data_IF_929710202664
#
_entry.id   IF_929710202664
#
_cell.length_a   1.000
_cell.length_b   1.000
_cell.length_c   1.000
_cell.angle_alpha   90.00
_cell.angle_beta   90.00
_cell.angle_gamma   90.00
#
_symmetry.space_group_name_H-M   'P 1'
#
loop_
_entity.id
_entity.type
_entity.pdbx_description
1 polymer ?
#
# COMPACT_ATOMS: atom_id res chain seq x y z
N UNK A 1 29.12 33.58 40.58
CA UNK A 1 29.48 32.71 40.08
C UNK A 1 27.94 31.81 39.58
N UNK A 2 27.54 31.97 38.85
CA UNK A 2 28.35 31.66 37.10
C UNK A 2 27.63 30.09 37.34
N UNK A 3 26.42 29.57 36.25
CA UNK A 3 26.41 28.62 35.79
C UNK A 3 25.05 28.53 35.22
N UNK A 4 25.40 28.48 33.78
CA UNK A 4 24.54 28.30 33.00
C UNK A 4 24.85 26.75 32.44
N UNK A 5 23.28 25.85 32.26
CA UNK A 5 24.20 24.58 31.96
C UNK A 5 22.64 24.62 30.66
N UNK A 6 23.45 24.75 29.43
CA UNK A 6 22.62 24.55 28.21
C UNK A 6 23.01 22.89 28.10
N UNK A 7 21.84 21.90 28.47
CA UNK A 7 21.73 20.70 27.65
C UNK A 7 21.43 20.72 26.28
N UNK A 8 22.60 20.94 25.13
CA UNK A 8 22.85 20.66 23.87
C UNK A 8 22.18 19.06 23.84
N UNK A 9 20.74 18.74 23.30
CA UNK A 9 20.70 17.57 22.94
C UNK A 9 20.53 17.95 21.53
N UNK A 10 22.05 17.27 21.36
CA UNK A 10 22.46 17.18 19.57
C UNK A 10 21.77 15.18 19.54
N UNK A 11 20.63 15.38 19.24
CA UNK A 11 20.70 14.38 17.91
C UNK A 11 21.95 13.80 17.02
N UNK A 12 22.46 12.76 16.95
CA UNK A 12 23.05 12.34 16.24
C UNK A 12 22.67 12.11 14.45
N UNK A 13 22.91 14.03 14.18
CA UNK A 13 22.15 14.26 12.85
C UNK A 13 22.77 13.47 11.92
N UNK A 14 22.34 12.16 11.29
CA UNK A 14 22.91 11.29 10.47
C UNK A 14 23.25 12.38 9.47
N UNK A 15 24.59 12.39 8.53
CA UNK A 15 25.11 12.68 7.49
C UNK A 15 24.06 12.57 5.92
N UNK A 16 24.09 14.07 5.28
CA UNK A 16 22.77 14.02 4.29
C UNK A 16 23.68 12.69 2.94
N UNK A 17 22.53 12.04 2.88
CA UNK A 17 22.85 11.11 2.03
C UNK A 17 23.94 11.59 0.56
N UNK A 18 23.02 12.51 0.29
CA UNK A 18 24.09 13.55 -1.12
C UNK A 18 25.28 14.09 -0.62
N UNK A 19 25.45 14.07 0.47
CA UNK A 19 27.36 14.13 1.16
C UNK A 19 27.97 13.23 1.69
N UNK A 20 27.58 11.92 1.32
CA UNK A 20 28.22 10.82 1.43
C UNK A 20 28.76 9.75 0.70
N UNK A 21 29.65 8.76 1.12
CA UNK A 21 29.60 8.11 0.05
C UNK A 21 28.63 7.19 -0.97
N UNK A 22 27.73 7.40 -0.24
CA UNK A 22 26.48 6.71 -1.16
C UNK A 22 25.74 7.52 -2.09
N UNK A 23 26.44 8.64 -2.64
CA UNK A 23 25.82 10.20 -2.86
C UNK A 23 25.19 9.16 -4.28
N UNK A 24 25.49 8.79 -5.23
CA UNK A 24 25.48 8.12 -6.25
C UNK A 24 24.59 6.75 -6.29
N UNK A 25 24.09 6.17 -4.97
CA UNK A 25 22.94 5.27 -5.17
C UNK A 25 21.31 5.75 -5.78
N UNK A 26 20.72 4.35 -6.07
CA UNK A 26 19.58 5.27 -6.83
C UNK A 26 18.67 4.74 -5.37
N UNK A 27 19.07 4.06 -4.32
CA UNK A 27 18.17 4.44 -2.86
C UNK A 27 18.32 5.79 -2.45
N UNK A 28 19.54 6.43 -2.58
CA UNK A 28 19.98 7.42 -1.82
C UNK A 28 19.37 9.24 -2.90
N UNK A 29 18.62 9.00 -4.05
CA UNK A 29 18.65 9.69 -5.01
C UNK A 29 17.31 9.73 -5.39
N UNK A 30 15.98 8.59 -5.18
CA UNK A 30 14.70 7.98 -5.22
C UNK A 30 13.89 9.41 -4.64
N UNK A 31 14.56 9.94 -3.80
CA UNK A 31 13.26 10.40 -2.67
C UNK A 31 12.75 11.98 -3.22
N UNK A 32 11.29 12.61 -3.03
CA UNK A 32 10.75 13.73 -3.56
C UNK A 32 11.26 14.36 -1.81
N UNK A 33 11.67 15.30 -2.09
CA UNK A 33 12.55 16.20 -0.87
C UNK A 33 11.83 17.50 -0.57
N UNK A 34 11.03 17.81 0.53
CA UNK A 34 9.93 18.73 0.39
C UNK A 34 10.65 19.35 1.98
N UNK A 35 10.98 20.32 2.69
CA UNK A 35 11.09 21.37 3.81
C UNK A 35 10.00 22.41 3.62
N UNK A 36 9.23 23.08 2.86
CA UNK A 36 8.40 24.32 3.00
C UNK A 36 7.11 23.96 2.66
N UNK A 37 6.65 23.33 1.42
CA UNK A 37 5.30 23.04 0.98
C UNK A 37 4.68 22.27 2.07
N UNK A 38 3.19 22.85 2.19
CA UNK A 38 2.48 21.55 3.17
C UNK A 38 1.02 21.66 2.61
N UNK A 39 0.58 20.53 2.67
CA UNK A 39 -1.31 20.00 2.84
C UNK A 39 -2.38 20.15 3.77
N UNK A 40 -3.37 20.40 3.04
CA UNK A 40 -4.44 20.35 4.07
C UNK A 40 -4.91 19.22 4.50
N UNK A 41 -4.70 18.54 5.73
CA UNK A 41 -4.74 17.94 6.56
C UNK A 41 -4.83 18.02 8.38
N UNK A 42 -5.14 17.14 8.94
CA UNK A 42 -5.46 17.42 10.33
C UNK A 42 -3.71 17.87 11.07
N UNK A 43 -3.21 18.64 11.28
CA UNK A 43 -2.18 18.91 12.49
C UNK A 43 -2.94 18.48 13.74
N UNK A 44 -2.05 17.17 14.34
CA UNK A 44 -1.94 16.59 15.57
C UNK A 44 -1.25 17.35 16.75
N UNK A 45 -0.27 18.73 16.49
CA UNK A 45 0.88 18.95 17.65
C UNK A 45 1.19 20.45 16.86
N UNK A 46 0.65 21.17 15.82
CA UNK A 46 1.15 22.63 15.36
C UNK A 46 1.82 22.44 14.29
N UNK A 47 2.54 21.27 14.24
CA UNK A 47 3.77 21.21 13.38
C UNK A 47 3.28 22.02 12.08
N UNK A 48 4.15 22.32 11.13
CA UNK A 48 4.19 22.76 9.59
C UNK A 48 3.58 20.85 8.84
N UNK A 49 2.67 21.19 8.20
CA UNK A 49 1.45 19.97 7.77
C UNK A 49 2.91 19.36 6.63
N UNK A 50 3.82 19.81 6.72
CA UNK A 50 5.20 19.21 5.23
C UNK A 50 4.69 17.77 4.43
N UNK A 51 5.14 18.48 3.25
CA UNK A 51 4.48 17.07 1.88
C UNK A 51 5.84 16.86 2.17
N UNK A 52 5.67 15.55 1.56
CA UNK A 52 6.70 14.90 0.92
C UNK A 52 8.18 14.25 1.88
N UNK A 53 9.54 14.06 1.72
CA UNK A 53 9.97 13.62 2.42
C UNK A 53 10.99 14.54 3.12
N UNK A 54 11.12 14.59 4.05
CA UNK A 54 11.42 15.64 5.27
C UNK A 54 13.48 15.21 5.23
N UNK A 55 13.98 13.96 4.92
CA UNK A 55 15.49 13.91 5.66
C UNK A 55 15.45 12.35 4.72
N UNK A 56 16.58 12.21 4.26
CA UNK A 56 17.36 11.48 4.04
C UNK A 56 18.86 11.27 4.14
N UNK A 57 19.59 10.42 5.45
CA UNK A 57 20.36 10.53 5.68
C UNK A 57 21.21 8.83 6.11
N UNK A 58 22.44 8.99 5.99
CA UNK A 58 23.39 7.99 6.12
C UNK A 58 23.53 7.22 7.74
N UNK A 59 23.04 6.68 8.17
CA UNK A 59 23.39 5.90 9.95
C UNK A 59 23.67 4.73 9.88
N UNK A 60 24.62 4.56 10.94
CA UNK A 60 25.52 3.23 10.87
C UNK A 60 25.14 2.28 11.78
N UNK A 61 24.94 1.51 12.29
CA UNK A 61 24.02 0.48 13.12
C UNK A 61 24.81 -1.16 13.26
N UNK A 62 25.55 -1.47 13.99
CA UNK A 62 26.39 -2.77 14.28
C UNK A 62 27.34 -3.18 13.27
N UNK A 63 28.22 -1.87 12.68
CA UNK A 63 29.26 -1.89 11.45
C UNK A 63 28.69 -2.18 10.12
N UNK A 64 27.18 -1.70 10.04
CA UNK A 64 26.82 -1.88 8.40
C UNK A 64 26.28 -0.07 8.29
N UNK A 65 26.00 0.18 6.80
CA UNK A 65 25.59 1.28 6.91
C UNK A 65 24.29 1.22 6.35
N UNK A 66 23.04 2.04 6.58
CA UNK A 66 21.89 2.83 6.26
C UNK A 66 21.52 3.63 5.80
N UNK A 67 20.32 3.40 4.75
CA UNK A 67 19.42 4.90 4.35
C UNK A 67 18.33 5.34 5.24
N UNK A 68 18.23 6.16 6.01
CA UNK A 68 17.29 6.94 7.27
C UNK A 68 16.66 7.88 6.08
N UNK A 69 15.41 7.43 6.52
CA UNK A 69 14.27 8.30 5.64
C UNK A 69 12.92 8.69 6.60
N UNK A 70 13.10 10.18 6.76
CA UNK A 70 11.92 10.72 7.74
C UNK A 70 11.17 11.63 7.03
N UNK A 71 9.44 11.08 7.52
CA UNK A 71 8.32 11.40 6.26
C UNK A 71 7.42 12.32 7.31
N UNK A 72 6.54 12.57 7.06
CA UNK A 72 5.25 12.81 7.78
C UNK A 72 4.54 12.10 7.23
N UNK A 73 4.58 11.43 6.11
CA UNK A 73 3.78 10.75 5.34
C UNK A 73 2.56 11.34 4.62
N UNK A 74 2.56 12.36 4.72
CA UNK A 74 1.81 13.61 3.37
C UNK A 74 2.18 13.47 2.15
N UNK A 75 1.91 13.34 1.39
CA UNK A 75 1.89 13.84 -0.20
C UNK A 75 1.95 14.91 -0.78
N UNK A 76 2.25 15.66 -1.66
CA UNK A 76 2.09 16.86 -2.67
C UNK A 76 1.59 16.65 -3.79
N UNK A 77 0.52 15.65 -3.74
CA UNK A 77 -0.14 15.18 -4.70
C UNK A 77 -1.35 16.38 -5.72
N UNK A 78 -1.03 16.25 -6.82
CA UNK A 78 -2.34 17.14 -7.27
C UNK A 78 -2.39 16.25 -8.64
N UNK A 79 -3.85 16.26 -8.69
CA UNK A 79 -4.97 15.67 -9.49
C UNK A 79 -5.45 16.60 -10.80
N UNK A 80 -5.29 16.48 -12.19
CA UNK A 80 -6.61 16.75 -12.68
C UNK A 80 -8.11 16.01 -13.04
N UNK A 81 -8.95 16.64 -13.01
CA UNK A 81 -10.09 15.27 -13.40
C UNK A 81 -10.49 15.30 -14.37
N UNK A 82 -10.63 14.02 -14.93
CA UNK A 82 -10.82 13.45 -16.33
C UNK A 82 -12.99 13.55 -15.88
N UNK A 83 -13.54 13.02 -17.46
CA UNK A 83 -14.39 12.49 -17.45
C UNK A 83 -14.92 11.26 -16.61
N UNK A 84 -13.84 10.62 -16.67
CA UNK A 84 -13.78 8.91 -16.15
C UNK A 84 -14.11 9.23 -14.82
N UNK A 85 -13.00 9.83 -14.15
CA UNK A 85 -12.82 9.92 -12.89
C UNK A 85 -14.50 10.50 -12.62
N UNK A 86 -14.94 11.89 -12.93
CA UNK A 86 -16.34 12.47 -12.54
C UNK A 86 -17.22 11.38 -12.16
N UNK A 87 -17.06 10.69 -13.90
CA UNK A 87 -18.19 9.42 -14.00
C UNK A 87 -18.22 8.16 -12.75
N UNK A 88 -16.58 7.80 -12.14
CA UNK A 88 -16.63 7.00 -11.20
C UNK A 88 -17.16 7.49 -10.17
N UNK A 89 -16.66 8.76 -9.61
CA UNK A 89 -17.13 9.48 -8.20
C UNK A 89 -18.84 9.37 -8.28
N UNK A 90 -19.68 9.83 -9.39
CA UNK A 90 -21.20 9.86 -9.34
C UNK A 90 -21.86 8.46 -9.45
N UNK A 91 -21.06 7.01 -9.82
CA UNK A 91 -21.50 6.08 -10.04
C UNK A 91 -21.11 5.32 -9.08
N UNK A 92 -20.55 5.64 -7.83
CA UNK A 92 -20.36 5.06 -6.53
C UNK A 92 -21.80 4.28 -6.13
N UNK A 93 -21.58 3.04 -5.49
CA UNK A 93 -22.94 3.21 -4.77
C UNK A 93 -24.17 3.54 -3.68
N UNK A 94 -23.44 4.59 -2.47
CA UNK A 94 -23.34 5.14 -1.65
C UNK A 94 -23.76 6.93 -2.35
N UNK A 95 -23.24 7.29 -3.51
CA UNK A 95 -23.03 8.75 -3.70
C UNK A 95 -23.90 9.64 -2.86
N UNK A 96 -25.05 9.66 -3.02
CA UNK A 96 -26.15 10.64 -2.63
C UNK A 96 -25.99 10.92 -1.09
N UNK A 97 -24.78 9.52 0.10
CA UNK A 97 -24.74 10.39 1.23
C UNK A 97 -22.59 10.30 1.28
N UNK A 98 -22.17 9.68 0.28
CA UNK A 98 -20.64 10.11 0.15
C UNK A 98 -20.21 11.75 -0.20
N UNK A 99 -21.54 12.20 -0.41
CA UNK A 99 -21.14 14.24 -0.59
C UNK A 99 -21.87 14.90 0.07
N UNK A 100 -21.43 15.50 0.58
CA UNK A 100 -22.38 16.43 1.40
C UNK A 100 -23.27 17.39 0.52
N UNK A 101 -22.87 17.18 -0.59
CA UNK A 101 -23.98 17.61 -1.71
C UNK A 101 -24.64 16.76 -2.52
N UNK A 102 -25.26 16.77 -3.81
CA UNK A 102 -25.65 15.98 -4.97
C UNK A 102 -25.03 15.51 -5.34
N UNK A 103 -23.68 15.28 -4.87
CA UNK A 103 -22.82 14.66 -6.07
C UNK A 103 -20.68 15.74 -5.57
N UNK A 104 -19.32 15.23 -6.40
CA UNK A 104 -18.51 16.08 -6.04
C UNK A 104 -18.99 17.40 -6.52
N UNK A 105 -17.79 18.32 -5.97
CA UNK A 105 -17.94 19.81 -6.53
C UNK A 105 -17.27 19.83 -7.52
N UNK A 106 -16.45 19.64 -8.22
CA UNK A 106 -15.29 19.50 -8.98
C UNK A 106 -16.08 19.52 -10.45
N UNK A 107 -15.49 19.17 -11.48
CA UNK A 107 -15.86 19.53 -12.89
C UNK A 107 -14.43 18.92 -13.47
N UNK A 108 -14.91 18.50 -14.92
CA UNK A 108 -13.93 17.65 -15.91
C UNK A 108 -12.32 19.37 -15.96
N UNK A 109 -11.40 18.83 -15.89
CA UNK A 109 -10.38 19.90 -16.27
C UNK A 109 -9.52 20.71 -14.92
N UNK A 110 -11.26 20.45 -14.17
CA UNK A 110 -10.40 21.02 -12.29
C UNK A 110 -8.82 20.20 -12.18
N UNK A 111 -8.03 21.47 -11.50
CA UNK A 111 -7.41 20.76 -11.11
C UNK A 111 -7.07 20.80 -9.65
N UNK A 112 -6.75 20.10 -8.33
CA UNK A 112 -6.81 20.27 -7.04
C UNK A 112 -5.50 19.51 -6.64
N UNK A 113 -5.84 19.87 -5.24
CA UNK A 113 -4.10 19.28 -4.79
C UNK A 113 -4.28 18.40 -3.19
N UNK A 114 -3.68 17.57 -3.23
CA UNK A 114 -4.45 16.81 -1.88
C UNK A 114 -5.01 17.46 -0.63
N UNK A 115 -5.76 17.11 0.01
CA UNK A 115 -6.83 17.45 0.70
C UNK A 115 -7.64 18.65 0.62
N UNK A 116 -7.85 19.11 -0.96
CA UNK A 116 -8.60 19.89 -1.32
C UNK A 116 -10.27 19.27 -1.33
N UNK A 117 -11.24 20.25 -0.73
CA UNK A 117 -12.73 20.00 -1.08
C UNK A 117 -13.44 19.70 -1.80
N UNK A 118 -13.74 17.88 -2.44
CA UNK A 118 -13.90 17.74 -3.53
C UNK A 118 -15.52 17.69 -3.08
N UNK A 119 -16.20 17.98 -2.10
CA UNK A 119 -17.35 17.86 -1.69
C UNK A 119 -17.79 16.23 -1.20
N UNK A 120 -16.84 15.62 -0.57
CA UNK A 120 -17.10 14.18 -0.05
C UNK A 120 -17.55 14.99 1.44
N UNK A 121 -18.76 13.87 2.15
CA UNK A 121 -18.71 13.88 3.53
C UNK A 121 -17.93 13.02 4.29
N UNK A 122 -16.91 13.67 4.71
CA UNK A 122 -15.56 13.19 5.05
C UNK A 122 -15.82 12.57 6.72
N UNK A 123 -15.05 11.41 6.84
CA UNK A 123 -15.20 10.82 8.59
C UNK A 123 -14.00 11.62 9.42
N UNK A 124 -14.36 12.20 10.48
CA UNK A 124 -13.49 12.28 11.20
C UNK A 124 -12.62 13.95 11.12
N UNK A 125 -12.94 14.60 10.29
CA UNK A 125 -12.37 15.99 10.14
C UNK A 125 -13.08 16.90 9.90
N UNK A 126 -12.77 18.09 10.34
CA UNK A 126 -14.07 19.29 10.17
C UNK A 126 -13.66 20.20 9.22
N UNK A 127 -15.01 20.87 8.81
CA UNK A 127 -14.40 22.01 7.88
C UNK A 127 -14.83 23.03 8.31
N UNK A 128 -13.60 24.29 8.57
CA UNK A 128 -13.68 25.35 9.19
C UNK A 128 -12.30 26.26 8.55
N UNK A 129 -12.06 26.83 10.01
CA UNK A 129 -10.89 27.49 10.04
C UNK A 129 -9.48 27.29 9.43
N UNK A 130 -9.39 25.79 10.19
CA UNK A 130 -8.23 24.82 9.71
C UNK A 130 -8.28 24.15 8.63
N UNK A 131 -9.28 24.39 7.98
CA UNK A 131 -9.67 23.30 6.81
C UNK A 131 -8.98 22.33 6.48
N UNK A 132 -9.35 20.73 7.55
CA UNK A 132 -8.22 19.79 7.67
C UNK A 132 -8.58 18.33 6.82
N UNK A 133 -8.61 19.18 5.30
CA UNK A 133 -8.56 18.46 4.73
C UNK A 133 -10.20 17.87 4.28
N UNK A 134 -10.85 18.01 5.21
CA UNK A 134 -12.26 18.03 5.13
C UNK A 134 -12.87 18.07 3.11
N UNK A 135 -13.81 17.18 3.09
CA UNK A 135 -13.64 17.02 1.64
C UNK A 135 -13.52 16.13 0.86
N UNK A 136 -12.01 15.94 0.56
CA UNK A 136 -11.27 15.46 0.06
C UNK A 136 -11.16 13.91 0.01
N UNK A 137 -11.74 13.55 1.60
CA UNK A 137 -11.92 11.63 1.95
C UNK A 137 -13.21 11.44 1.89
N UNK A 138 -13.50 9.90 1.15
CA UNK A 138 -14.76 9.24 1.19
C UNK A 138 -15.05 9.58 2.69
N UNK A 139 -16.77 9.02 3.26
CA UNK A 139 -16.69 8.61 4.44
C UNK A 139 -16.08 7.26 4.44
N UNK A 140 -15.34 7.22 5.71
CA UNK A 140 -14.63 5.80 5.86
C UNK A 140 -14.04 5.72 7.29
N UNK A 141 -12.89 5.62 7.66
CA UNK A 141 -12.45 5.24 8.58
C UNK A 141 -12.04 6.70 9.21
N UNK A 142 -11.03 7.56 8.79
CA UNK A 142 -10.85 8.89 9.08
C UNK A 142 -10.41 9.32 7.95
N UNK A 143 -9.76 11.09 8.78
CA UNK A 143 -9.02 11.75 7.75
C UNK A 143 -7.53 11.65 8.39
N UNK A 144 -6.43 11.34 6.82
CA UNK A 144 -5.14 12.01 7.54
C UNK A 144 -4.38 12.22 8.34
N UNK A 145 -3.09 12.04 9.61
CA UNK A 145 -2.67 12.96 10.26
C UNK A 145 -1.17 13.11 9.38
N UNK A 146 -0.54 14.45 10.19
CA UNK A 146 0.84 14.46 10.37
C UNK A 146 0.93 13.45 11.00
N UNK A 147 2.17 12.47 10.82
CA UNK A 147 2.86 11.32 11.77
C UNK A 147 4.28 11.31 11.19
N UNK A 148 4.74 11.92 12.40
CA UNK A 148 6.48 11.86 11.78
C UNK A 148 6.90 10.50 11.85
N UNK A 149 7.55 9.76 11.42
CA UNK A 149 7.76 8.39 10.79
C UNK A 149 9.76 8.50 10.40
N UNK A 150 10.24 7.46 10.61
CA UNK A 150 12.04 7.45 10.11
C UNK A 150 11.33 5.79 9.97
N UNK A 151 11.85 5.22 8.54
CA UNK A 151 12.76 4.24 8.14
C UNK A 151 13.85 4.32 7.69
N UNK A 152 14.04 3.13 8.15
CA UNK A 152 15.59 2.85 7.75
C UNK A 152 15.53 1.49 6.28
N UNK A 153 16.31 1.85 5.58
CA UNK A 153 16.82 1.11 4.84
C UNK A 153 18.04 0.19 4.66
N UNK A 154 18.42 -1.13 4.06
CA UNK A 154 19.91 -1.24 3.93
C UNK A 154 20.34 -0.40 3.10
N UNK A 155 21.88 -0.41 2.50
CA UNK A 155 22.50 0.28 1.22
C UNK A 155 22.44 -1.22 -0.01
N UNK A 156 22.03 -2.03 0.36
CA UNK A 156 22.68 -3.10 -0.23
C UNK A 156 21.32 -4.22 -0.08
N UNK A 157 20.47 -4.57 -1.30
CA UNK A 157 19.34 -5.83 -0.49
C UNK A 157 20.79 -7.02 -0.56
N UNK A 158 19.93 -8.18 -0.22
CA UNK A 158 20.28 -9.10 -0.20
C UNK A 158 19.07 -10.53 -0.28
N UNK A 159 18.95 -11.22 -0.90
CA UNK A 159 17.91 -12.45 -0.99
C UNK A 159 17.66 -13.04 0.24
N UNK A 160 16.31 -13.16 0.46
CA UNK A 160 15.99 -14.26 1.97
C UNK A 160 16.18 -15.47 1.41
N UNK A 161 17.08 -16.31 2.33
CA UNK A 161 17.03 -18.10 2.64
C UNK A 161 15.94 -18.60 3.22
N UNK A 162 15.12 -17.87 3.30
CA UNK A 162 13.70 -18.34 4.36
C UNK A 162 12.28 -17.90 4.22
N UNK A 163 11.20 -18.33 4.25
CA UNK A 163 10.06 -17.05 3.91
C UNK A 163 10.04 -15.89 5.08
N UNK A 164 9.62 -14.56 4.12
CA UNK A 164 10.07 -13.63 5.02
C UNK A 164 8.10 -12.82 4.76
N UNK A 165 7.18 -13.44 5.85
CA UNK A 165 6.07 -12.80 5.59
C UNK A 165 5.70 -11.74 5.66
N UNK A 166 4.81 -11.05 4.78
CA UNK A 166 4.88 -9.15 4.96
C UNK A 166 3.74 -9.11 6.18
N UNK A 167 3.87 -8.13 7.36
CA UNK A 167 2.94 -7.54 8.07
C UNK A 167 1.77 -7.07 7.61
N UNK A 168 0.86 -6.96 8.12
CA UNK A 168 -0.21 -6.34 7.46
C UNK A 168 -0.76 -4.52 7.43
N UNK A 169 0.25 -4.26 8.14
CA UNK A 169 0.59 -2.66 8.37
C UNK A 169 1.92 -2.27 7.51
N UNK A 170 2.59 -0.88 7.78
CA UNK A 170 3.62 -1.06 7.05
C UNK A 170 4.38 -1.63 6.52
N UNK A 171 4.49 -1.75 5.19
CA UNK A 171 5.17 -2.82 4.40
C UNK A 171 6.51 -1.97 3.64
N UNK A 172 6.65 -0.63 3.20
CA UNK A 172 7.16 -0.22 3.00
C UNK A 172 6.87 1.06 3.03
N UNK A 173 7.77 1.89 2.08
CA UNK A 173 7.33 3.59 1.67
C UNK A 173 7.43 4.38 0.80
N UNK A 174 6.88 4.62 -0.44
CA UNK A 174 6.73 5.40 -1.37
C UNK A 174 8.33 6.52 -1.37
N UNK A 175 8.47 7.06 -2.48
CA UNK A 175 9.53 8.46 -2.83
C UNK A 175 9.22 9.05 -2.94
N UNK A 176 8.01 9.46 -2.47
CA UNK A 176 7.19 10.80 -1.63
C UNK A 176 6.84 10.60 0.09
N UNK A 177 7.59 9.65 0.65
CA UNK A 177 7.75 9.39 2.23
C UNK A 177 5.57 9.01 2.88
N UNK A 178 4.88 8.61 2.08
CA UNK A 178 4.00 7.86 1.65
C UNK A 178 3.85 6.63 2.20
N UNK A 179 3.26 6.12 3.20
CA UNK A 179 3.81 4.86 3.59
C UNK A 179 2.54 3.39 2.73
N UNK A 180 3.58 2.46 2.40
CA UNK A 180 2.62 1.18 1.95
C UNK A 180 2.45 0.21 2.45
N UNK A 181 0.86 -0.05 2.57
CA UNK A 181 0.52 -1.40 3.38
C UNK A 181 0.48 -2.56 2.24
N UNK A 182 0.52 -3.86 3.21
CA UNK A 182 -0.04 -5.20 1.95
C UNK A 182 -1.29 -4.99 1.82
N UNK A 183 -1.43 -6.06 0.95
CA UNK A 183 -2.72 -6.75 0.67
C UNK A 183 -3.75 -6.76 1.66
N UNK A 184 -3.77 -6.88 2.75
CA UNK A 184 -4.82 -6.97 3.98
C UNK A 184 -5.23 -5.54 4.58
N UNK A 185 -6.64 -5.67 4.77
CA UNK A 185 -7.34 -4.71 5.78
C UNK A 185 -7.11 -5.37 7.27
N UNK A 186 -6.74 -6.54 7.56
CA UNK A 186 -6.40 -7.24 8.78
C UNK A 186 -7.56 -7.68 9.32
N UNK A 187 -8.83 -7.46 8.70
CA UNK A 187 -10.02 -8.11 9.19
C UNK A 187 -10.41 -9.50 8.45
N UNK A 188 -10.95 -10.57 8.82
CA UNK A 188 -11.75 -11.83 8.10
C UNK A 188 -12.81 -12.15 8.31
N UNK A 189 -13.72 -12.80 7.37
CA UNK A 189 -15.11 -12.95 7.41
C UNK A 189 -15.60 -13.65 8.98
N UNK A 190 -16.57 -13.18 9.22
CA UNK A 190 -17.38 -13.36 10.99
C UNK A 190 -16.13 -13.88 11.83
N UNK A 191 -15.22 -12.69 11.34
CA UNK A 191 -14.13 -12.94 12.73
C UNK A 191 -13.42 -14.74 12.88
N UNK A 192 -13.49 -15.48 12.48
CA UNK A 192 -13.16 -16.62 11.92
C UNK A 192 -11.44 -17.24 11.75
N UNK A 193 -11.00 -16.53 11.88
CA UNK A 193 -9.40 -16.80 11.65
C UNK A 193 -9.42 -17.25 10.12
N UNK A 194 -9.89 -16.90 9.15
CA UNK A 194 -9.99 -17.66 7.70
C UNK A 194 -11.19 -16.90 6.33
N UNK A 195 -10.39 -16.79 5.40
CA UNK A 195 -11.18 -15.52 5.06
C UNK A 195 -10.96 -14.16 5.15
N UNK A 196 -9.44 -14.23 4.49
CA UNK A 196 -8.80 -12.59 5.07
C UNK A 196 -9.36 -11.72 4.04
N UNK A 197 -9.89 -10.65 4.59
CA UNK A 197 -10.26 -9.66 3.39
C UNK A 197 -9.32 -8.94 2.41
N UNK A 198 -9.18 -8.99 1.52
CA UNK A 198 -8.06 -8.02 0.39
C UNK A 198 -8.44 -6.63 0.76
N UNK A 199 -7.40 -5.63 1.22
CA UNK A 199 -7.81 -3.94 1.72
C UNK A 199 -8.31 -3.87 0.25
N UNK A 200 -8.01 -3.99 -0.96
CA UNK A 200 -8.52 -3.64 -2.54
C UNK A 200 -9.35 -3.27 -2.63
N UNK A 201 -10.26 -4.54 -2.22
CA UNK A 201 -11.92 -5.08 -2.86
C UNK A 201 -12.73 -4.62 -1.64
N UNK A 202 -12.09 -4.67 -0.49
CA UNK A 202 -12.98 -4.14 0.35
C UNK A 202 -13.01 -2.40 1.23
N UNK A 203 -11.95 -1.71 0.58
CA UNK A 203 -11.82 -0.34 0.83
C UNK A 203 -11.88 0.22 -0.51
N UNK A 204 -12.20 -0.45 -1.47
CA UNK A 204 -12.05 0.13 -2.98
C UNK A 204 -13.32 1.99 -2.68
N UNK A 205 -14.25 1.92 -1.55
CA UNK A 205 -14.65 2.71 -1.76
C UNK A 205 -14.31 3.81 -0.83
N UNK A 206 -13.56 3.49 0.11
CA UNK A 206 -12.54 4.59 1.27
C UNK A 206 -11.56 4.91 0.86
N UNK A 207 -10.90 4.72 -0.42
CA UNK A 207 -9.81 5.08 -1.19
C UNK A 207 -10.50 6.52 -1.73
N UNK A 208 -9.78 7.83 -1.59
CA UNK A 208 -9.51 8.88 -2.22
C UNK A 208 -9.37 8.60 -3.62
N UNK A 209 -9.79 9.92 -4.55
CA UNK A 209 -9.31 9.70 -5.77
C UNK A 209 -7.70 9.48 -6.20
N UNK A 210 -6.52 9.56 -5.50
CA UNK A 210 -5.45 9.64 -5.58
C UNK A 210 -5.12 7.95 -5.26
N UNK A 211 -6.33 6.73 -4.56
CA UNK A 211 -6.08 5.49 -4.35
C UNK A 211 -5.92 5.09 -3.09
N UNK A 212 -5.29 6.24 -2.56
CA UNK A 212 -5.09 6.03 -0.72
C UNK A 212 -5.87 6.25 0.03
N UNK A 213 -5.86 6.24 1.19
CA UNK A 213 -6.59 6.55 2.58
C UNK A 213 -5.90 6.29 3.68
N UNK A 214 -6.50 6.53 4.78
CA UNK A 214 -6.30 6.68 6.11
C UNK A 214 -6.31 5.51 7.19
N UNK A 215 -5.71 5.07 8.11
CA UNK A 215 -6.19 4.30 9.09
C UNK A 215 -5.31 3.95 10.26
N UNK A 216 -5.35 5.29 11.40
CA UNK A 216 -5.29 5.24 12.66
C UNK A 216 -4.15 6.76 12.25
N UNK A 217 -5.16 7.41 11.42
CA UNK A 217 -3.93 9.00 11.51
C UNK A 217 -2.93 8.57 9.84
N UNK A 218 -2.55 7.45 9.74
CA UNK A 218 -1.72 7.22 8.55
C UNK A 218 -2.14 7.08 7.51
N UNK A 219 -1.73 8.02 6.56
CA UNK A 219 -2.04 7.93 5.20
C UNK A 219 -1.04 6.70 4.54
N UNK A 220 -1.63 5.84 3.45
CA UNK A 220 -0.93 4.91 3.43
C UNK A 220 -1.70 4.16 1.68
N UNK A 221 -1.26 3.75 0.96
CA UNK A 221 -2.00 3.01 -0.53
C UNK A 221 -1.58 1.32 -0.21
N UNK A 222 -2.44 0.42 -0.40
CA UNK A 222 -2.42 -1.26 -0.77
C UNK A 222 -2.04 -0.74 -2.31
N UNK A 223 -2.28 -0.60 -2.87
CA UNK A 223 -2.46 -1.21 -4.19
C UNK A 223 -1.42 -0.22 -5.20
N UNK A 224 -1.62 0.15 -6.55
CA UNK A 224 -1.06 1.24 -7.50
C UNK A 224 -1.88 2.55 -7.05
N UNK A 225 -0.65 3.38 -6.92
CA UNK A 225 -0.81 5.18 -6.58
C UNK A 225 -0.87 5.87 -7.82
N UNK A 226 -1.56 6.12 -8.12
CA UNK A 226 -2.19 7.00 -9.73
C UNK A 226 -1.47 7.87 -9.44
N UNK A 227 -2.02 8.82 -8.79
CA UNK A 227 -1.18 10.05 -8.16
C UNK A 227 0.07 10.32 -8.00
N UNK A 228 1.15 9.37 -7.51
CA UNK A 228 2.13 9.11 -7.93
C UNK A 228 2.95 9.07 -8.90
N UNK A 229 2.12 7.98 -9.58
CA UNK A 229 2.57 8.11 -11.30
C UNK A 229 2.37 9.15 -11.89
N UNK A 230 1.52 10.12 -11.99
CA UNK A 230 1.44 11.44 -12.41
C UNK A 230 2.84 12.30 -11.50
N UNK A 231 3.10 12.43 -10.06
CA UNK A 231 3.86 13.24 -10.41
C UNK A 231 5.45 12.77 -10.52
N UNK A 232 5.39 11.06 -10.95
CA UNK A 232 6.79 10.87 -11.40
C UNK A 232 6.88 10.84 -13.21
N UNK A 233 5.84 11.23 -13.69
CA UNK A 233 5.80 11.53 -15.00
C UNK A 233 6.05 9.82 -15.72
N UNK A 234 4.87 8.70 -15.07
CA UNK A 234 4.68 7.61 -15.24
C UNK A 234 3.66 7.74 -16.34
N UNK A 235 3.55 7.55 -17.57
CA UNK A 235 3.14 7.69 -18.67
C UNK A 235 2.89 6.07 -19.27
N UNK A 236 4.22 5.30 -19.11
CA UNK A 236 4.28 3.93 -19.79
C UNK A 236 4.93 3.90 -20.71
N UNK A 237 4.92 4.91 -21.28
CA UNK A 237 5.85 4.83 -22.19
C UNK A 237 7.21 4.17 -22.01
N UNK A 238 7.98 4.09 -21.06
CA UNK A 238 8.60 3.19 -20.56
C UNK A 238 8.51 2.25 -19.66
N UNK A 239 9.90 1.77 -19.13
CA UNK A 239 10.00 0.79 -17.95
C UNK A 239 9.91 1.95 -16.63
N UNK A 240 8.69 1.74 -15.84
CA UNK A 240 8.14 2.56 -14.49
C UNK A 240 8.91 2.80 -13.73
N UNK A 241 9.02 4.08 -13.33
CA UNK A 241 10.29 4.89 -12.40
C UNK A 241 10.06 4.19 -10.85
N UNK A 242 10.98 3.85 -9.90
CA UNK A 242 10.77 3.33 -8.46
C UNK A 242 9.70 4.16 -8.03
N UNK A 243 8.94 3.77 -7.33
CA UNK A 243 7.34 4.85 -6.91
C UNK A 243 7.96 4.24 -5.07
N UNK A 244 8.53 3.69 -4.60
CA UNK A 244 9.24 3.46 -3.45
C UNK A 244 10.10 2.10 -3.23
N UNK A 245 10.19 1.81 -1.98
CA UNK A 245 10.93 0.66 -1.37
C UNK A 245 10.50 -0.23 -0.84
N UNK A 246 10.90 -1.47 -0.54
CA UNK A 246 10.52 -2.27 0.65
C UNK A 246 11.41 -2.11 1.78
N UNK A 247 11.14 -2.79 3.11
CA UNK A 247 12.40 -3.27 3.79
C UNK A 247 13.25 -3.73 3.92
N UNK A 248 13.18 -5.10 3.10
CA UNK A 248 14.49 -5.95 2.65
C UNK A 248 15.41 -4.72 1.61
N UNK A 249 15.04 -3.97 1.42
CA UNK A 249 15.69 -2.94 0.40
C UNK A 249 15.79 -3.07 -0.76
N UNK A 250 14.69 -3.50 -1.23
CA UNK A 250 14.42 -3.84 -2.99
C UNK A 250 13.33 -2.70 -3.38
N UNK A 251 13.97 -2.13 -4.47
CA UNK A 251 12.85 -1.28 -4.93
C UNK A 251 11.52 -1.69 -5.57
N UNK A 252 10.63 -0.75 -5.30
CA UNK A 252 9.34 -1.57 -5.73
C UNK A 252 9.18 0.01 -7.10
N UNK A 253 8.97 -0.56 -8.41
CA UNK A 253 8.22 0.02 -9.73
C UNK A 253 7.35 -0.17 -9.37
N UNK A 254 6.53 1.22 -10.47
CA UNK A 254 5.62 1.43 -10.95
C UNK A 254 5.07 0.28 -11.96
N UNK A 255 3.61 0.36 -12.38
CA UNK A 255 3.26 -1.00 -13.08
C UNK A 255 3.85 -1.41 -14.70
N UNK A 256 5.02 -0.88 -15.23
CA UNK A 256 4.88 -1.01 -16.54
C UNK A 256 6.54 -1.64 -16.64
N UNK A 257 6.35 -2.63 -17.17
CA UNK A 257 8.14 -3.54 -17.83
C UNK A 257 8.71 -2.96 -18.73
N UNK A 258 7.92 -2.13 -19.54
CA UNK A 258 8.57 -1.76 -20.63
C UNK A 258 7.27 -0.85 -21.60
N UNK A 259 7.30 -0.10 -22.33
CA UNK A 259 6.74 0.29 -23.37
C UNK A 259 5.22 -0.29 -23.45
N UNK A 260 4.47 0.29 -22.41
CA UNK A 260 2.77 -0.26 -22.82
C UNK A 260 2.39 -1.40 -21.93
N UNK A 261 3.54 -2.21 -21.59
CA UNK A 261 3.54 -3.81 -21.50
C UNK A 261 3.16 -3.69 -19.48
N UNK A 262 2.30 -3.55 -19.41
CA UNK A 262 2.06 -3.86 -17.36
C UNK A 262 2.80 -4.87 -17.03
N UNK A 263 3.17 -4.95 -16.01
CA UNK A 263 3.91 -6.13 -15.06
C UNK A 263 2.15 -6.62 -13.97
N UNK A 264 2.40 -7.84 -14.82
CA UNK A 264 1.20 -8.83 -14.69
C UNK A 264 1.54 -10.28 -13.26
N UNK A 265 0.71 -10.18 -12.26
CA UNK A 265 0.65 -11.28 -11.07
C UNK A 265 0.85 -12.44 -11.81
N UNK A 266 1.47 -13.09 -11.28
CA UNK A 266 0.90 -14.94 -11.14
C UNK A 266 0.71 -15.22 -10.19
N UNK A 267 -0.06 -14.84 -9.53
CA UNK A 267 -1.20 -15.18 -8.86
C UNK A 267 -2.43 -15.20 -8.71
N UNK A 268 -3.16 -16.24 -9.39
CA UNK A 268 -4.37 -16.30 -9.78
C UNK A 268 -5.48 -16.58 -8.93
N UNK A 269 -6.44 -15.86 -8.45
CA UNK A 269 -7.59 -16.30 -8.23
C UNK A 269 -8.15 -17.46 -8.62
N UNK A 270 -8.55 -18.31 -7.61
CA UNK A 270 -9.14 -19.61 -7.86
C UNK A 270 -10.73 -19.71 -8.58
N UNK A 271 -11.08 -20.64 -9.80
CA UNK A 271 -12.33 -20.76 -9.58
C UNK A 271 -12.73 -22.20 -9.05
N UNK A 272 -14.32 -21.42 -8.55
CA UNK A 272 -14.99 -22.10 -7.54
C UNK A 272 -16.11 -22.65 -8.72
N UNK A 273 -15.63 -22.75 -9.60
CA UNK A 273 -17.12 -24.05 -10.40
C UNK A 273 -16.76 -25.26 -10.25
N UNK A 274 -17.87 -26.20 -10.17
CA UNK A 274 -17.94 -27.18 -9.44
C UNK A 274 -17.10 -28.46 -9.86
N UNK A 275 -16.04 -28.38 -11.28
CA UNK A 275 -15.21 -29.50 -11.70
C UNK A 275 -13.61 -28.59 -12.16
N UNK A 276 -13.77 -27.65 -11.14
CA UNK A 276 -11.95 -26.75 -11.37
C UNK A 276 -11.60 -27.65 -10.14
N UNK A 277 -9.82 -27.74 -10.31
CA UNK A 277 -9.08 -28.30 -9.34
C UNK A 277 -9.17 -27.25 -8.42
N UNK A 278 -9.22 -26.00 -8.68
CA UNK A 278 -8.88 -25.49 -7.47
C UNK A 278 -10.15 -24.54 -7.10
N UNK A 279 -11.15 -25.50 -6.85
CA UNK A 279 -12.47 -25.36 -6.30
C UNK A 279 -13.21 -26.06 -5.32
N UNK A 280 -13.99 -25.93 -4.54
CA UNK A 280 -14.41 -26.90 -3.62
C UNK A 280 -15.65 -27.75 -4.06
N UNK A 281 -15.45 -28.25 -5.30
CA UNK A 281 -16.61 -29.28 -5.83
C UNK A 281 -17.84 -29.12 -6.21
N UNK A 282 -18.43 -28.02 -5.54
CA UNK A 282 -19.74 -27.02 -5.57
C UNK A 282 -19.10 -25.54 -5.97
N UNK A 283 -20.27 -25.48 -7.09
CA UNK A 283 -20.19 -24.12 -8.04
C UNK A 283 -20.34 -22.70 -6.97
N UNK A 284 -19.02 -22.25 -6.43
CA UNK A 284 -19.27 -21.18 -6.02
C UNK A 284 -19.14 -21.20 -4.36
N UNK A 285 -18.87 -22.73 -3.41
CA UNK A 285 -18.86 -22.93 -2.08
C UNK A 285 -17.44 -23.07 -1.86
N UNK A 286 -17.02 -21.67 -0.88
CA UNK A 286 -15.82 -21.28 -0.26
C UNK A 286 -15.79 -22.57 1.19
N UNK A 287 -15.99 -23.42 0.94
CA UNK A 287 -16.38 -25.05 2.07
C UNK A 287 -14.96 -25.41 1.96
N UNK A 288 -13.41 -25.27 1.39
CA UNK A 288 -12.16 -25.68 1.11
C UNK A 288 -11.30 -24.51 1.44
N UNK A 289 -10.02 -24.96 1.48
CA UNK A 289 -8.89 -24.09 1.31
C UNK A 289 -7.84 -25.17 0.37
N UNK A 290 -7.00 -24.46 -0.33
CA UNK A 290 -5.48 -25.39 -1.28
C UNK A 290 -4.75 -25.56 0.29
N UNK A 291 -4.59 -27.01 0.13
CA UNK A 291 -3.48 -27.60 1.23
C UNK A 291 -2.30 -26.90 0.93
N UNK A 292 -1.88 -26.31 -0.29
CA UNK A 292 -0.85 -25.38 -0.80
C UNK A 292 -1.28 -24.49 -1.47
N UNK A 293 -0.94 -23.08 -1.40
CA UNK A 293 -1.55 -22.45 -2.51
C UNK A 293 -0.46 -21.81 -3.64
N UNK A 294 0.79 -22.60 -3.58
CA UNK A 294 2.01 -22.39 -4.70
C UNK A 294 2.21 -23.76 -5.34
N UNK A 295 0.50 -24.78 -4.86
CA UNK A 295 0.58 -26.35 -5.69
C UNK A 295 -0.63 -26.78 -5.35
N UNK A 296 -0.85 -26.57 -6.57
CA UNK A 296 -2.45 -27.13 -6.72
C UNK A 296 -2.84 -28.39 -6.82
N UNK A 297 -1.90 -29.06 -7.34
CA UNK A 297 -1.89 -30.63 -6.95
C UNK A 297 -2.11 -31.56 -6.10
N UNK A 298 -1.51 -31.16 -4.36
CA UNK A 298 -1.69 -31.38 -3.57
C UNK A 298 -3.59 -31.06 -3.30
N UNK A 299 -4.43 -30.83 -3.68
CA UNK A 299 -6.12 -30.64 -3.54
C UNK A 299 -6.28 -29.85 -2.79
N UNK A 300 -7.20 -29.80 -1.58
CA UNK A 300 -7.84 -28.93 -1.10
C UNK A 300 -8.25 -29.93 -0.14
N UNK A 301 -8.37 -29.05 1.64
CA UNK A 301 -8.50 -29.51 2.44
C UNK A 301 -10.16 -28.40 3.27
N UNK A 302 -10.92 -29.60 3.74
CA UNK A 302 -12.16 -28.72 4.62
C UNK A 302 -11.92 -27.47 5.25
N UNK A 303 -12.60 -26.07 4.90
CA UNK A 303 -12.00 -25.06 5.85
C UNK A 303 -12.53 -24.99 7.37
N UNK A 304 -12.04 -24.62 8.47
CA UNK A 304 -12.66 -24.16 9.37
C UNK A 304 -13.98 -23.95 9.94
N UNK A 305 -13.98 -22.93 8.82
CA UNK A 305 -15.19 -21.67 8.91
C UNK A 305 -15.39 -21.70 7.31
N UNK A 306 -16.82 -22.27 6.57
CA UNK A 306 -16.94 -21.93 5.61
C UNK A 306 -17.22 -20.18 4.88
N UNK A 307 -16.61 -19.90 3.71
CA UNK A 307 -17.00 -18.41 3.86
C UNK A 307 -18.30 -18.34 2.92
N UNK A 308 -18.41 -16.71 2.63
CA UNK A 308 -19.10 -16.15 1.76
C UNK A 308 -19.54 -17.33 0.57
N UNK A 309 -20.50 -17.27 -0.55
CA UNK A 309 -20.54 -18.11 -1.76
C UNK A 309 -19.80 -17.17 -2.86
N UNK A 310 -19.27 -16.93 -3.84
CA UNK A 310 -18.91 -16.45 -5.08
C UNK A 310 -19.85 -15.30 -5.30
N UNK A 311 -20.97 -15.33 -5.21
CA UNK A 311 -22.46 -14.48 -5.25
C UNK A 311 -22.91 -13.88 -3.84
N UNK A 312 -22.46 -14.11 -2.65
CA UNK A 312 -23.09 -13.41 -1.81
C UNK A 312 -22.80 -12.06 -2.21
N UNK A 313 -23.72 -11.37 -1.47
CA UNK A 313 -23.31 -10.10 -0.99
C UNK A 313 -22.85 -9.70 0.43
N UNK A 314 -21.53 -9.42 0.66
CA UNK A 314 -20.86 -9.07 2.04
C UNK A 314 -20.74 -7.62 2.04
N UNK A 315 -20.81 -6.93 3.54
CA UNK A 315 -20.65 -5.70 3.95
C UNK A 315 -19.39 -5.61 4.29
N UNK A 316 -18.63 -4.35 3.59
CA UNK A 316 -17.32 -3.67 4.39
C UNK A 316 -17.63 -3.08 6.11
N UNK A 317 -16.40 -2.62 6.59
CA UNK A 317 -16.56 -2.13 7.67
C UNK A 317 -17.09 -0.48 7.19
N UNK A 318 -16.63 0.25 6.35
CA UNK A 318 -17.51 1.34 6.07
C UNK A 318 -18.90 1.74 5.30
N UNK A 319 -19.49 0.08 5.71
CA UNK A 319 -21.15 0.08 5.36
C UNK A 319 -21.15 -0.11 4.08
N UNK A 320 -20.25 -0.56 2.89
CA UNK A 320 -20.58 -0.46 1.19
C UNK A 320 -20.53 -2.15 1.28
N UNK A 321 -21.70 -2.24 0.35
CA UNK A 321 -21.85 -3.43 -0.08
C UNK A 321 -21.53 -4.30 -1.55
N UNK A 322 -20.85 -5.34 -1.42
CA UNK A 322 -20.23 -5.95 -2.49
C UNK A 322 -20.62 -7.58 -2.78
N UNK A 323 -20.96 -7.83 -4.14
CA UNK A 323 -20.60 -9.09 -4.35
C UNK A 323 -19.38 -9.75 -4.12
N UNK A 324 -19.17 -10.88 -3.24
CA UNK A 324 -17.95 -11.61 -2.77
C UNK A 324 -17.28 -12.63 -4.30
N UNK A 325 -17.22 -11.88 -4.71
CA UNK A 325 -16.33 -12.86 -6.00
C UNK A 325 -15.27 -13.51 -6.03
N UNK A 326 -14.55 -14.44 -6.71
CA UNK A 326 -13.21 -15.06 -6.13
C UNK A 326 -12.54 -14.01 -6.20
N UNK A 327 -11.48 -13.66 -5.43
CA UNK A 327 -10.66 -12.93 -4.84
C UNK A 327 -10.85 -11.66 -4.14
N UNK A 328 -11.94 -11.68 -3.74
CA UNK A 328 -12.03 -11.49 -2.09
C UNK A 328 -11.36 -10.96 -1.00
N UNK A 329 -11.03 -12.70 -0.88
CA UNK A 329 -10.19 -13.44 -0.02
C UNK A 329 -8.82 -13.36 -0.33
N UNK A 330 -8.09 -14.06 0.56
CA UNK A 330 -6.60 -14.32 0.41
C UNK A 330 -6.56 -15.72 0.00
N UNK A 331 -7.75 -16.38 0.68
CA UNK A 331 -8.12 -17.46 0.83
C UNK A 331 -8.32 -18.58 -0.88
N UNK A 332 -9.10 -17.44 -1.49
CA UNK A 332 -9.24 -17.21 -2.83
C UNK A 332 -7.69 -16.97 -4.27
N UNK A 333 -6.95 -16.90 -3.38
CA UNK A 333 -5.28 -16.69 -4.76
C UNK A 333 -4.64 -17.77 -4.53
N UNK A 334 -4.17 -18.48 -5.62
CA UNK A 334 -2.92 -19.01 -5.34
C UNK A 334 -1.50 -18.64 -6.65
N UNK A 335 -0.85 -19.49 -6.47
CA UNK A 335 0.54 -19.13 -7.07
C UNK A 335 0.29 -19.75 -8.58
N UNK A 336 0.57 -19.66 -9.28
CA UNK A 336 0.29 -20.15 -10.53
C UNK A 336 2.13 -20.49 -11.19
N UNK A 337 2.86 -21.57 -10.52
CA UNK A 337 4.25 -21.25 -10.71
C UNK A 337 4.23 -21.99 -12.68
N UNK A 338 3.50 -21.87 -13.58
CA UNK A 338 3.60 -21.87 -14.66
C UNK A 338 3.44 -20.86 -15.52
N UNK A 339 2.78 -19.77 -14.96
CA UNK A 339 2.53 -18.96 -15.22
C UNK A 339 4.23 -18.02 -15.37
N UNK A 340 5.02 -18.07 -14.50
CA UNK A 340 6.50 -17.42 -14.84
C UNK A 340 7.43 -18.13 -15.75
N UNK A 341 6.91 -17.93 -17.09
CA UNK A 341 7.32 -18.71 -18.06
C UNK A 341 8.39 -17.90 -19.06
N UNK A 342 8.77 -16.93 -18.47
CA UNK A 342 10.40 -16.25 -19.19
C UNK A 342 9.49 -15.03 -20.17
N UNK A 343 8.55 -14.79 -19.83
CA UNK A 343 7.91 -13.35 -20.22
C UNK A 343 8.12 -12.08 -19.69
N UNK A 344 8.71 -11.12 -19.81
CA UNK A 344 9.37 -9.98 -18.84
C UNK A 344 7.86 -9.55 -18.64
N UNK A 345 6.66 -9.61 -18.85
CA UNK A 345 5.44 -9.04 -17.88
C UNK A 345 5.07 -10.01 -16.40
N UNK A 346 5.30 -11.45 -16.54
CA UNK A 346 5.62 -11.84 -15.44
C UNK A 346 5.90 -12.26 -14.44
N UNK A 347 5.34 -11.76 -13.27
CA UNK A 347 5.78 -11.56 -11.53
C UNK A 347 5.65 -12.92 -11.13
N UNK A 348 7.14 -13.46 -10.50
CA UNK A 348 7.19 -13.86 -9.34
C UNK A 348 6.14 -14.38 -8.56
N UNK A 349 6.61 -14.90 -7.06
CA UNK A 349 6.03 -15.65 -5.99
C UNK A 349 5.96 -14.26 -5.52
N UNK A 350 6.81 -13.45 -5.55
CA UNK A 350 7.13 -12.14 -4.44
C UNK A 350 6.43 -10.76 -5.27
N UNK A 351 6.18 -10.88 -5.97
CA UNK A 351 5.36 -9.77 -7.32
C UNK A 351 6.86 -9.12 -7.81
N UNK A 352 7.53 -9.82 -8.23
CA UNK A 352 9.00 -9.40 -8.47
C UNK A 352 9.20 -10.11 -9.95
N UNK A 353 10.50 -9.28 -10.21
CA UNK A 353 11.32 -10.15 -11.14
C UNK A 353 12.96 -9.57 -11.22
N UNK A 354 13.96 -9.91 -12.24
CA UNK A 354 15.42 -9.84 -12.49
C UNK A 354 14.89 -9.60 -14.32
N UNK A 355 15.86 -8.06 -14.75
CA UNK A 355 16.19 -7.90 -15.76
C UNK A 355 16.91 -6.96 -16.10
N UNK A 356 17.63 -7.23 -17.06
CA UNK A 356 18.48 -5.69 -17.99
C UNK A 356 19.23 -5.45 -16.78
N UNK A 357 19.28 -4.05 -16.49
CA UNK A 357 20.26 -3.67 -15.73
C UNK A 357 19.70 -3.42 -13.99
N UNK A 358 18.32 -3.42 -13.68
CA UNK A 358 17.76 -3.33 -12.86
C UNK A 358 18.25 -4.09 -11.73
N UNK A 359 18.75 -4.77 -11.53
CA UNK A 359 18.75 -6.19 -10.61
C UNK A 359 17.05 -6.62 -10.26
N UNK A 360 17.16 -7.29 -9.34
CA UNK A 360 15.52 -8.10 -8.82
C UNK A 360 14.65 -6.67 -8.11
N UNK A 361 13.77 -6.48 -8.38
CA UNK A 361 12.48 -5.32 -8.45
C UNK A 361 11.25 -5.74 -7.80
N UNK A 362 10.43 -5.13 -7.56
CA UNK A 362 9.16 -5.67 -7.32
C UNK A 362 8.21 -4.36 -8.23
N UNK A 363 6.87 -4.78 -8.82
CA UNK A 363 6.07 -4.17 -9.27
C UNK A 363 4.91 -3.41 -8.90
N UNK A 364 4.12 -2.70 -8.95
CA UNK A 364 3.02 -2.64 -8.62
C UNK A 364 2.09 -2.99 -9.76
N UNK A 365 1.31 -4.20 -9.54
CA UNK A 365 0.30 -4.90 -10.01
C UNK A 365 -1.27 -4.15 -10.31
N UNK A 366 -1.91 -4.76 -10.97
CA UNK A 366 -3.06 -4.28 -10.91
C UNK A 366 -3.89 -5.44 -9.91
N UNK A 367 -3.05 -6.84 -10.41
CA UNK A 367 -3.75 -8.20 -9.65
C UNK A 367 -3.27 -8.37 -8.16
N UNK A 368 -3.77 -9.19 -7.31
CA UNK A 368 -2.88 -9.37 -6.02
C UNK A 368 -1.38 -10.23 -6.34
N UNK A 369 -0.78 -9.54 -5.73
CA UNK A 369 -0.52 -8.52 -4.27
C UNK A 369 -0.67 -7.25 -4.03
N UNK A 370 -0.45 -6.84 -5.32
CA UNK A 370 -0.83 -5.36 -5.92
C UNK A 370 0.74 -4.46 -5.93
N UNK A 371 1.77 -4.84 -5.14
CA UNK A 371 3.04 -4.57 -4.19
C UNK A 371 4.19 -5.49 -4.14
N UNK A 372 4.02 -6.32 -2.98
CA UNK A 372 4.76 -7.25 -2.86
C UNK A 372 4.36 -8.16 -2.56
N UNK A 373 5.06 -9.55 -2.53
CA UNK A 373 3.90 -11.36 -2.31
C UNK A 373 3.81 -11.27 -0.90
N UNK A 374 2.95 -12.20 -0.48
CA UNK A 374 2.70 -12.09 1.18
C UNK A 374 4.38 -12.72 1.76
N UNK A 375 5.31 -12.63 1.02
CA UNK A 375 6.65 -13.19 0.93
C UNK A 375 7.21 -12.25 0.46
N UNK A 376 8.84 -11.09 1.21
CA UNK A 376 9.49 -10.42 0.64
C UNK A 376 10.34 -11.31 -0.20
N UNK A 377 11.28 -10.81 -0.88
CA UNK A 377 12.09 -11.71 -1.59
C UNK A 377 13.17 -11.34 -1.00
N UNK A 378 13.73 -10.08 -0.35
CA UNK A 378 15.13 -9.76 0.45
C UNK A 378 14.90 -10.65 1.84
N UNK A 379 15.84 -10.10 2.87
CA UNK A 379 16.14 -10.50 3.97
C UNK A 379 15.53 -9.25 4.89
N UNK A 380 15.01 -9.33 5.33
CA UNK A 380 14.68 -8.45 6.47
C UNK A 380 16.40 -8.09 7.61
N UNK A 381 16.52 -6.51 7.31
CA UNK A 381 17.80 -6.56 8.51
C UNK A 381 17.71 -6.42 9.79
N UNK A 382 18.16 -6.22 10.95
CA UNK A 382 17.89 -6.57 11.96
C UNK A 382 17.34 -5.01 12.52
N UNK A 383 17.40 -4.02 11.75
CA UNK A 383 17.25 -2.88 12.07
C UNK A 383 15.58 -2.30 11.18
N UNK A 384 15.31 -3.11 10.87
CA UNK A 384 13.91 -2.78 9.67
C UNK A 384 12.95 -2.18 10.91
N UNK A 385 11.85 -1.76 10.06
CA UNK A 385 10.73 -0.91 11.16
C UNK A 385 9.58 -2.05 11.60
N UNK A 386 10.04 -3.23 10.72
CA UNK A 386 9.17 -4.46 10.46
C UNK A 386 9.73 -5.50 11.44
N UNK A 387 8.60 -6.74 11.09
CA UNK A 387 9.46 -8.06 11.43
C UNK A 387 8.56 -9.11 10.65
N UNK A 388 9.40 -9.95 10.05
CA UNK A 388 8.51 -11.11 9.17
C UNK A 388 7.71 -11.89 10.29
N UNK A 389 6.44 -12.17 9.57
CA UNK A 389 5.08 -12.85 10.36
C UNK A 389 5.97 -14.33 10.05
N UNK A 390 5.12 -15.04 10.55
CA UNK A 390 5.62 -16.63 10.87
C UNK A 390 4.46 -17.43 9.35
N UNK A 391 3.35 -17.04 9.11
CA UNK A 391 2.61 -17.82 8.32
C UNK A 391 1.96 -16.34 7.41
N UNK A 392 1.32 -16.90 6.14
CA UNK A 392 0.86 -15.94 5.36
C UNK A 392 -0.45 -15.65 6.08
N UNK A 393 -1.30 -15.97 6.66
CA UNK A 393 -2.40 -16.02 7.33
C UNK A 393 -2.20 -14.72 8.17
N UNK A 394 -0.88 -14.07 8.73
CA UNK A 394 -0.96 -13.30 9.49
C UNK A 394 -1.64 -13.54 11.03
N UNK A 395 -0.79 -14.87 11.89
CA UNK A 395 -1.24 -15.02 13.66
C UNK A 395 -1.29 -13.06 14.10
N UNK A 396 -1.78 -12.59 13.74
CA UNK A 396 -2.41 -11.17 14.64
C UNK A 396 -2.64 -11.79 15.94
N UNK A 397 -1.32 -11.30 16.19
CA UNK A 397 -0.81 -11.30 17.68
C UNK A 397 -1.79 -10.16 18.44
N UNK A 398 -2.56 -10.19 19.06
CA UNK A 398 -3.58 -9.06 19.85
C UNK A 398 -3.54 -7.97 19.56
N UNK A 399 -3.16 -7.70 18.12
CA UNK A 399 -3.55 -6.05 17.84
C UNK A 399 -4.81 -6.59 16.86
N UNK A 400 -6.07 -6.66 17.53
CA UNK A 400 -7.12 -6.32 17.36
C UNK A 400 -7.26 -4.58 16.25
N UNK A 401 -8.10 -4.42 15.02
CA UNK A 401 -8.48 -3.12 14.54
C UNK A 401 -9.16 -2.62 16.50
N UNK A 402 -8.66 -1.47 16.80
CA UNK A 402 -9.62 -1.09 18.45
C UNK A 402 -11.14 -0.76 18.00
N UNK A 403 -11.97 -1.30 18.40
CA UNK A 403 -13.49 -1.26 18.89
C UNK A 403 -13.62 0.11 18.45
N UNK A 404 -14.76 -0.10 17.70
CA UNK A 404 -15.58 1.35 16.92
C UNK A 404 -15.64 2.28 18.10
#
# INVERSE_FOLDING_TARGET
SGGESGGDSGGDEGTDCSDSTYADLVLCTSWMRNDTETAAIIATDGSDNLVDVQSVSVTSADGSDYISITSGGVPSYTISFTAEMIAALEARPNASTDFAGAGPTVSVGDTVDFGADIGFNSTGCTRGETDEGAGFWPPGPECPEFIDRTIVLPVEASEATEDCYTPAGLSGVMVNGVSIFNWTDGAHYNNEGVWYNIAQKFEAYDFSVCGGHAAQGEYHHHNVAPCLGIQLDDDGSEHSPIYGWAPDGVPLHGPYVSNGSLAESCWQTRDYSATSESGCGETGARTCLLVDNTDLSQGTVSAGSSGPTTSETVTSQSGNTFTAESGFYFQDYYFDATCVDGDLTRMDIHNGHSHDDHGYHYHMTTGFPFTYGPTFYGKLHENAAIECQSDPYMSMGGGGPPSL
#
